data_IF_900378771289
#
_entry.id   IF_900378771289
#
_cell.length_a   1.000
_cell.length_b   1.000
_cell.length_c   1.000
_cell.angle_alpha   90.00
_cell.angle_beta   90.00
_cell.angle_gamma   90.00
#
_symmetry.space_group_name_H-M   'P 1'
#
loop_
_entity.id
_entity.type
_entity.pdbx_description
1 polymer ?
#
# COMPACT_ATOMS: atom_id res chain seq x y z
N UNK A 1 -4.36 15.97 -17.21
CA UNK A 1 -3.48 17.04 -16.16
C UNK A 1 -2.02 17.19 -16.03
N UNK A 2 -0.86 16.14 -16.18
CA UNK A 2 0.25 16.51 -15.84
C UNK A 2 1.07 17.31 -17.53
N UNK A 3 0.09 17.18 -18.43
CA UNK A 3 0.58 17.78 -19.66
C UNK A 3 0.41 19.07 -19.99
N UNK A 4 -1.26 19.37 -19.49
CA UNK A 4 -1.75 20.79 -19.32
C UNK A 4 -1.94 21.90 -17.98
N UNK A 5 -2.54 21.54 -17.39
CA UNK A 5 -3.10 22.43 -16.36
C UNK A 5 -2.14 22.60 -15.82
N UNK A 6 -0.44 21.57 -15.46
CA UNK A 6 0.44 21.47 -14.36
C UNK A 6 1.40 21.99 -14.86
N UNK A 7 1.71 22.44 -16.28
CA UNK A 7 2.85 23.53 -16.76
C UNK A 7 2.10 24.74 -17.10
N UNK A 8 1.02 25.14 -17.35
CA UNK A 8 0.42 25.64 -17.38
C UNK A 8 -0.15 26.78 -15.73
N UNK A 9 0.04 25.84 -14.98
CA UNK A 9 -0.15 26.49 -13.43
C UNK A 9 1.53 26.89 -13.48
N UNK A 10 2.52 26.34 -13.35
CA UNK A 10 4.02 26.39 -13.33
C UNK A 10 4.18 27.73 -14.36
N UNK A 11 4.08 27.96 -15.11
CA UNK A 11 4.17 28.98 -16.03
C UNK A 11 3.71 30.52 -15.41
N UNK A 12 2.62 30.24 -14.91
CA UNK A 12 1.36 31.28 -14.26
C UNK A 12 2.52 31.81 -12.84
N UNK A 13 3.34 30.69 -11.97
CA UNK A 13 4.53 31.06 -11.27
C UNK A 13 5.72 31.57 -11.35
N UNK A 14 5.99 31.24 -13.01
CA UNK A 14 7.31 32.09 -13.43
C UNK A 14 7.89 30.72 -12.84
N UNK A 15 8.13 29.55 -12.81
CA UNK A 15 8.76 28.03 -12.61
C UNK A 15 8.79 26.98 -14.02
N UNK A 16 9.73 26.33 -14.43
CA UNK A 16 10.33 25.65 -15.10
C UNK A 16 9.12 24.63 -15.45
N UNK A 17 8.63 24.25 -16.27
CA UNK A 17 7.95 22.67 -16.79
C UNK A 17 8.57 21.75 -16.66
N UNK A 18 7.98 20.70 -16.40
CA UNK A 18 8.35 18.95 -16.94
C UNK A 18 9.28 18.92 -17.92
N UNK A 19 10.83 18.67 -18.07
CA UNK A 19 11.10 18.08 -19.18
C UNK A 19 10.27 17.19 -20.34
N UNK A 20 10.11 15.99 -19.49
CA UNK A 20 9.06 15.08 -20.02
C UNK A 20 7.62 14.41 -19.08
N UNK A 21 6.92 14.14 -19.80
CA UNK A 21 5.96 13.48 -19.30
C UNK A 21 6.05 11.57 -19.55
N UNK A 22 6.36 10.69 -18.68
CA UNK A 22 7.02 9.19 -18.82
C UNK A 22 5.44 8.77 -18.50
N UNK A 23 4.62 8.41 -19.38
CA UNK A 23 3.59 7.89 -19.18
C UNK A 23 3.66 6.14 -19.33
N UNK A 24 2.75 5.32 -18.51
CA UNK A 24 2.67 3.60 -19.22
C UNK A 24 1.18 3.64 -19.08
N UNK A 25 0.34 2.55 -19.34
CA UNK A 25 -0.59 1.95 -19.10
C UNK A 25 -1.06 1.55 -18.28
N UNK A 26 -2.33 0.90 -18.22
CA UNK A 26 -2.91 0.16 -16.78
C UNK A 26 -2.49 -1.47 -16.57
N UNK A 27 -2.45 -1.67 -15.52
CA UNK A 27 -2.30 -3.27 -15.22
C UNK A 27 -3.43 -4.21 -15.11
N UNK A 28 -3.12 -4.94 -16.11
CA UNK A 28 -4.23 -5.83 -16.13
C UNK A 28 -3.33 -7.08 -15.17
N UNK A 29 -4.46 -8.21 -14.31
CA UNK A 29 -4.24 -9.21 -13.95
C UNK A 29 -4.64 -10.77 -14.87
N UNK A 30 -4.41 -11.65 -15.03
CA UNK A 30 -4.54 -12.61 -16.02
C UNK A 30 -5.21 -12.41 -17.00
N UNK A 31 -4.97 -11.41 -18.05
CA UNK A 31 -5.84 -10.82 -19.25
C UNK A 31 -7.14 -10.06 -19.04
N UNK A 32 -7.61 -9.36 -17.43
CA UNK A 32 -8.12 -8.60 -16.90
C UNK A 32 -8.21 -7.72 -15.80
N UNK A 33 -9.03 -6.38 -16.02
CA UNK A 33 -8.68 -5.71 -14.89
C UNK A 33 -8.87 -6.05 -13.47
N UNK A 34 -8.36 -5.85 -13.01
CA UNK A 34 -8.12 -6.22 -11.37
C UNK A 34 -9.37 -6.13 -10.83
N UNK A 35 -9.75 -7.13 -10.08
CA UNK A 35 -11.16 -6.91 -9.16
C UNK A 35 -10.96 -7.31 -7.54
N UNK A 36 -11.43 -6.83 -7.01
CA UNK A 36 -11.43 -7.19 -5.02
C UNK A 36 -12.57 -8.83 -5.30
N UNK A 37 -13.36 -8.93 -6.14
CA UNK A 37 -13.86 -10.26 -5.94
C UNK A 37 -13.52 -11.75 -6.27
N UNK A 38 -12.45 -11.26 -7.67
CA UNK A 38 -11.01 -12.01 -7.85
C UNK A 38 -10.29 -12.16 -7.17
N UNK A 39 -9.85 -11.70 -6.25
CA UNK A 39 -8.64 -11.26 -5.71
C UNK A 39 -7.41 -10.98 -6.06
N UNK A 40 -7.71 -9.89 -7.36
CA UNK A 40 -6.39 -9.88 -8.32
C UNK A 40 -6.69 -8.09 -8.13
N UNK A 41 -6.89 -7.55 -7.29
CA UNK A 41 -6.86 -6.23 -6.51
C UNK A 41 -5.76 -6.60 -5.47
N UNK A 42 -4.63 -6.84 -5.81
CA UNK A 42 -3.64 -7.22 -4.71
C UNK A 42 -2.83 -5.92 -4.06
N UNK A 43 -3.25 -5.59 -2.79
CA UNK A 43 -2.04 -4.57 -2.51
C UNK A 43 -0.62 -4.59 -2.50
N UNK A 44 0.19 -4.02 -3.17
CA UNK A 44 1.53 -3.78 -1.98
C UNK A 44 1.87 -4.60 -0.72
N UNK A 45 1.10 -4.37 0.30
CA UNK A 45 1.51 -4.95 1.37
C UNK A 45 1.28 -6.60 1.52
N UNK A 46 0.20 -6.95 0.90
CA UNK A 46 -0.59 -8.22 0.93
C UNK A 46 0.77 -8.89 -0.09
N UNK A 47 1.26 -8.36 -1.38
CA UNK A 47 2.26 -8.73 -2.14
C UNK A 47 3.65 -9.35 -1.05
N UNK A 48 4.02 -8.35 -1.35
CA UNK A 48 5.57 -8.53 -0.13
C UNK A 48 5.34 -9.29 1.40
N UNK A 49 4.25 -9.79 1.75
CA UNK A 49 3.97 -10.50 2.48
C UNK A 49 4.01 -12.28 2.05
N UNK A 50 4.03 -12.07 1.12
CA UNK A 50 3.84 -13.52 0.79
C UNK A 50 5.22 -13.79 -0.96
N UNK A 51 5.67 -12.85 -1.50
CA UNK A 51 6.44 -12.83 -2.39
C UNK A 51 7.86 -11.91 -2.41
N UNK A 52 8.71 -12.24 -2.88
CA UNK A 52 9.68 -11.47 -2.84
C UNK A 52 9.60 -10.37 -3.97
N UNK A 53 9.34 -8.61 -3.66
CA UNK A 53 9.43 -7.85 -4.27
C UNK A 53 10.06 -7.77 -6.14
N UNK A 54 11.45 -8.35 -5.65
CA UNK A 54 12.03 -8.68 -6.97
C UNK A 54 11.16 -9.30 -8.08
N UNK A 55 10.69 -9.91 -7.46
CA UNK A 55 9.93 -10.85 -8.76
C UNK A 55 8.85 -10.07 -9.67
N UNK A 56 8.40 -9.01 -8.97
CA UNK A 56 7.58 -8.24 -9.57
C UNK A 56 8.65 -6.93 -10.56
N UNK A 57 9.72 -6.55 -9.92
CA UNK A 57 10.11 -5.74 -10.64
C UNK A 57 10.90 -6.90 -11.68
N UNK A 58 11.82 -7.43 -11.61
CA UNK A 58 11.49 -8.15 -12.85
C UNK A 58 11.02 -8.55 -13.84
N UNK A 59 9.43 -8.75 -13.48
CA UNK A 59 8.60 -9.54 -14.54
C UNK A 59 8.08 -8.15 -15.08
N UNK A 60 7.77 -7.10 -14.30
CA UNK A 60 7.67 -5.97 -14.74
C UNK A 60 8.85 -4.89 -15.98
N UNK A 61 9.78 -5.07 -15.89
CA UNK A 61 11.11 -4.85 -16.52
C UNK A 61 11.25 -5.36 -17.71
N UNK A 62 10.91 -7.01 -17.53
CA UNK A 62 10.74 -7.80 -18.50
C UNK A 62 9.59 -7.34 -19.91
N UNK A 63 8.76 -6.68 -19.45
CA UNK A 63 7.46 -6.68 -20.33
C UNK A 63 7.21 -4.53 -20.37
N UNK A 64 7.91 -4.17 -19.99
CA UNK A 64 7.53 -2.65 -19.76
C UNK A 64 8.27 -1.97 -21.22
N UNK A 65 7.70 -1.18 -21.39
CA UNK A 65 8.64 -0.17 -23.08
C UNK A 65 8.20 1.36 -23.28
N UNK A 66 8.90 1.44 -23.90
CA UNK A 66 8.67 3.46 -23.86
C UNK A 66 7.17 4.13 -24.24
N UNK A 67 6.21 2.32 -24.46
CA UNK A 67 4.91 2.78 -24.88
C UNK A 67 4.07 2.83 -23.89
N UNK A 68 2.95 3.63 -24.34
CA UNK A 68 1.96 3.29 -23.26
C UNK A 68 0.91 2.42 -23.32
N UNK A 69 1.64 1.36 -23.40
CA UNK A 69 0.55 -0.06 -23.73
C UNK A 69 0.62 -0.65 -21.80
N UNK A 70 -0.81 -1.10 -22.11
CA UNK A 70 -1.32 -2.11 -20.56
C UNK A 70 -0.43 -2.95 -20.59
N UNK A 71 0.28 -3.45 -19.71
CA UNK A 71 0.65 -4.57 -18.83
C UNK A 71 0.06 -5.62 -18.16
N UNK A 72 0.09 -6.86 -18.89
CA UNK A 72 -0.78 -8.55 -18.34
C UNK A 72 0.29 -8.53 -17.31
N UNK A 73 0.28 -8.84 -15.85
CA UNK A 73 0.55 -9.82 -15.32
C UNK A 73 -0.41 -10.83 -14.73
N UNK A 74 0.19 -11.87 -15.92
CA UNK A 74 -0.47 -13.66 -15.85
C UNK A 74 0.75 -14.24 -14.94
N UNK A 75 -0.35 -14.84 -13.72
CA UNK A 75 0.81 -15.18 -12.94
C UNK A 75 1.29 -16.39 -12.90
N UNK A 76 1.08 -17.17 -14.35
CA UNK A 76 1.21 -18.51 -14.66
C UNK A 76 2.84 -18.07 -15.40
N UNK A 77 2.70 -17.13 -15.87
CA UNK A 77 4.15 -16.64 -16.53
C UNK A 77 4.91 -15.82 -16.55
N UNK A 78 4.09 -15.70 -15.13
CA UNK A 78 5.02 -14.56 -13.82
C UNK A 78 6.16 -15.44 -13.03
N UNK A 79 5.15 -16.73 -12.76
CA UNK A 79 6.13 -17.37 -11.72
C UNK A 79 7.05 -18.35 -12.76
N UNK A 80 6.67 -18.93 -13.96
CA UNK A 80 7.71 -19.37 -15.15
C UNK A 80 8.64 -18.25 -15.45
N UNK A 81 8.46 -17.33 -15.77
CA UNK A 81 9.53 -16.16 -16.11
C UNK A 81 10.58 -15.87 -15.23
N UNK A 82 10.29 -15.38 -13.81
CA UNK A 82 10.74 -15.44 -12.92
C UNK A 82 11.93 -17.15 -12.46
N UNK A 83 11.42 -17.96 -12.48
CA UNK A 83 12.49 -19.14 -12.17
C UNK A 83 12.86 -19.40 -12.97
N UNK A 84 12.63 -19.19 -14.39
CA UNK A 84 13.83 -19.60 -15.33
C UNK A 84 14.82 -18.67 -15.46
N UNK A 85 14.42 -17.19 -15.87
CA UNK A 85 15.26 -16.25 -16.42
C UNK A 85 16.07 -16.03 -14.54
N UNK A 86 15.85 -15.51 -13.46
CA UNK A 86 16.69 -15.35 -12.03
C UNK A 86 17.01 -16.71 -11.77
N UNK A 87 16.24 -17.21 -11.09
CA UNK A 87 16.72 -18.52 -10.44
C UNK A 87 17.63 -19.90 -11.87
N UNK A 88 16.74 -20.37 -12.72
CA UNK A 88 17.10 -21.13 -13.77
C UNK A 88 18.66 -20.92 -14.80
N UNK A 89 18.62 -19.32 -15.14
CA UNK A 89 19.85 -18.63 -16.03
C UNK A 89 20.83 -18.08 -15.39
N UNK A 90 20.24 -16.47 -14.31
CA UNK A 90 21.58 -16.07 -13.67
C UNK A 90 22.34 -16.58 -12.80
N UNK A 91 21.36 -16.75 -11.45
CA UNK A 91 22.15 -17.55 -10.52
C UNK A 91 22.54 -18.45 -10.41
N UNK A 92 22.12 -19.56 -11.70
CA UNK A 92 22.59 -20.63 -12.17
C UNK A 92 23.69 -20.55 -12.34
N UNK A 93 24.48 -19.64 -12.94
CA UNK A 93 26.04 -19.34 -13.05
C UNK A 93 27.27 -19.36 -12.32
N UNK A 94 26.57 -18.12 -11.34
CA UNK A 94 27.60 -18.39 -9.69
C UNK A 94 27.24 -18.96 -8.69
N UNK A 95 25.75 -20.39 -8.97
CA UNK A 95 26.08 -21.41 -8.09
C UNK A 95 27.15 -22.87 -8.52
N UNK A 96 27.28 -22.97 -10.02
CA UNK A 96 27.80 -23.93 -10.50
C UNK A 96 29.49 -23.72 -10.39
N UNK A 97 29.82 -22.27 -10.34
CA UNK A 97 30.95 -21.92 -10.78
C UNK A 97 31.63 -21.62 -8.95
N UNK A 98 30.70 -21.42 -8.34
CA UNK A 98 31.73 -20.60 -6.63
C UNK A 98 32.10 -22.05 -6.24
N UNK A 99 31.22 -23.13 -5.84
CA UNK A 99 32.46 -24.40 -5.53
C UNK A 99 33.11 -24.78 -5.81
N UNK A 100 33.43 -24.85 -7.35
CA UNK A 100 35.18 -25.23 -7.84
C UNK A 100 36.15 -23.72 -7.78
N UNK A 101 36.02 -22.98 -7.57
CA UNK A 101 36.48 -21.71 -7.16
C UNK A 101 37.06 -22.13 -5.49
N UNK A 102 36.02 -22.33 -5.13
CA UNK A 102 36.67 -22.12 -2.88
C UNK A 102 37.16 -23.80 -2.92
N UNK A 103 36.77 -24.80 -3.95
CA UNK A 103 37.57 -26.00 -3.68
C UNK A 103 39.03 -26.03 -4.20
N UNK A 104 39.08 -25.29 -5.68
CA UNK A 104 40.73 -25.82 -6.35
C UNK A 104 41.55 -24.09 -6.48
N UNK A 105 40.75 -23.06 -6.52
CA UNK A 105 41.50 -21.76 -5.67
C UNK A 105 41.28 -21.20 -4.50
N UNK A 106 40.67 -21.56 -3.42
CA UNK A 106 40.58 -21.94 -2.36
C UNK A 106 39.84 -20.59 -1.54
N UNK A 107 39.23 -20.06 -3.22
CA UNK A 107 38.15 -18.79 -2.88
C UNK A 107 38.81 -18.31 -3.78
N UNK A 108 39.77 -17.86 -4.44
CA UNK A 108 39.76 -17.35 -5.55
C UNK A 108 40.34 -17.19 -6.41
N UNK A 109 39.60 -16.20 -7.40
CA UNK A 109 40.14 -16.35 -9.00
C UNK A 109 41.49 -16.84 -9.37
N UNK A 110 40.89 -17.33 -10.61
CA UNK A 110 42.40 -17.78 -11.68
C UNK A 110 43.31 -15.95 -11.73
N UNK A 111 44.68 -16.66 -11.69
CA UNK A 111 45.19 -15.56 -11.79
C UNK A 111 44.89 -14.67 -13.15
N UNK A 112 44.71 -14.93 -14.28
CA UNK A 112 44.73 -15.01 -15.72
C UNK A 112 43.20 -14.98 -16.19
N UNK A 113 42.54 -14.46 -16.85
CA UNK A 113 40.84 -14.29 -17.50
C UNK A 113 41.41 -15.63 -18.65
N UNK A 114 41.05 -16.89 -18.91
CA UNK A 114 41.22 -17.80 -20.14
C UNK A 114 40.48 -17.75 -20.95
N UNK A 115 39.38 -16.54 -20.98
CA UNK A 115 38.61 -16.25 -22.34
C UNK A 115 38.12 -14.61 -22.27
N UNK A 116 39.28 -14.09 -22.33
CA UNK A 116 39.06 -11.96 -22.34
C UNK A 116 38.18 -11.59 -23.61
N UNK A 117 38.14 -12.47 -24.92
CA UNK A 117 37.61 -11.96 -25.56
C UNK A 117 36.12 -12.51 -25.49
N UNK A 118 35.48 -13.06 -24.64
CA UNK A 118 34.04 -13.07 -23.90
C UNK A 118 33.64 -12.48 -23.15
N UNK A 119 34.18 -12.18 -22.03
CA UNK A 119 34.22 -11.05 -21.22
C UNK A 119 34.52 -9.20 -21.50
N UNK A 120 35.32 -9.35 -22.26
CA UNK A 120 35.05 -7.81 -23.35
C UNK A 120 33.94 -7.54 -23.94
N UNK A 121 33.24 -8.80 -24.45
CA UNK A 121 32.05 -8.51 -25.43
C UNK A 121 30.91 -8.67 -24.74
N UNK A 122 30.81 -9.21 -23.03
CA UNK A 122 29.81 -8.88 -21.97
C UNK A 122 30.13 -7.38 -21.51
N UNK A 123 30.94 -6.59 -21.55
CA UNK A 123 31.07 -5.61 -21.45
C UNK A 123 31.18 -4.40 -22.35
N UNK A 124 31.28 -5.01 -23.51
CA UNK A 124 30.76 -3.89 -24.64
C UNK A 124 29.15 -3.68 -24.66
N UNK A 125 28.83 -4.89 -24.49
CA UNK A 125 27.07 -5.26 -24.51
C UNK A 125 26.58 -4.31 -23.23
N UNK A 126 27.12 -3.39 -22.21
CA UNK A 126 26.52 -2.65 -21.62
C UNK A 126 26.31 -1.53 -22.09
N UNK A 127 27.02 -0.68 -23.36
CA UNK A 127 26.21 0.77 -23.83
C UNK A 127 25.00 0.65 -24.65
N UNK A 128 25.06 -0.42 -25.12
CA UNK A 128 23.49 -0.74 -25.91
C UNK A 128 22.26 -0.97 -24.72
N UNK A 129 22.98 -1.95 -23.68
CA UNK A 129 21.73 -1.95 -22.44
C UNK A 129 21.33 -0.72 -21.79
N UNK A 130 22.56 0.13 -21.15
CA UNK A 130 22.41 1.56 -20.86
C UNK A 130 21.22 2.22 -21.59
N UNK A 131 21.83 2.39 -22.82
CA UNK A 131 20.67 3.16 -23.72
C UNK A 131 19.64 2.57 -23.91
N UNK A 132 18.88 1.09 -23.91
CA UNK A 132 17.72 0.89 -23.95
C UNK A 132 17.17 1.35 -22.20
N UNK A 133 17.75 1.05 -21.06
CA UNK A 133 17.39 1.65 -19.93
C UNK A 133 16.95 3.16 -19.95
N UNK A 134 17.48 4.16 -21.00
CA UNK A 134 17.40 5.67 -20.79
C UNK A 134 16.31 5.38 -21.12
N UNK A 135 16.30 4.92 -22.63
CA UNK A 135 14.67 4.98 -23.53
C UNK A 135 13.68 4.84 -23.01
N UNK A 136 13.82 4.03 -22.26
CA UNK A 136 12.88 3.31 -21.24
C UNK A 136 12.33 1.85 -21.88
N UNK A 137 13.31 1.37 -22.75
CA UNK A 137 12.96 0.28 -23.07
C UNK A 137 13.63 -1.14 -22.45
N UNK A 138 12.86 -1.24 -21.39
CA UNK A 138 13.23 -1.82 -20.48
C UNK A 138 13.40 -3.83 -20.96
N UNK A 139 12.06 -3.45 -21.50
CA UNK A 139 11.67 -5.00 -22.06
C UNK A 139 13.06 -5.48 -23.00
N UNK A 140 13.65 -4.94 -23.95
CA UNK A 140 14.62 -4.65 -24.51
C UNK A 140 16.13 -4.95 -24.33
N UNK A 141 15.99 -4.13 -23.20
CA UNK A 141 17.67 -4.21 -21.94
C UNK A 141 17.67 -5.37 -21.20
N UNK A 142 16.39 -5.81 -20.72
CA UNK A 142 15.92 -7.40 -20.19
C UNK A 142 16.38 -8.85 -20.71
N UNK A 143 15.95 -8.29 -22.43
CA UNK A 143 16.39 -9.59 -23.79
C UNK A 143 17.34 -9.76 -23.66
N UNK A 144 18.49 -8.01 -23.80
CA UNK A 144 19.71 -8.29 -24.00
C UNK A 144 20.53 -9.16 -22.91
N UNK A 145 20.02 -8.89 -21.49
CA UNK A 145 21.00 -9.56 -20.58
C UNK A 145 20.48 -10.69 -20.38
N UNK A 146 19.55 -11.39 -20.86
CA UNK A 146 19.04 -12.60 -21.08
C UNK A 146 19.57 -13.50 -21.78
N UNK A 147 19.87 -12.48 -22.70
CA UNK A 147 20.69 -13.22 -24.09
C UNK A 147 22.88 -13.60 -23.60
N UNK A 148 22.85 -12.45 -22.93
CA UNK A 148 23.88 -13.07 -22.25
C UNK A 148 24.03 -14.27 -21.40
N UNK A 149 22.90 -14.23 -20.73
CA UNK A 149 23.14 -15.01 -19.40
C UNK A 149 22.92 -16.64 -19.98
N UNK A 150 22.18 -16.80 -21.38
CA UNK A 150 21.86 -17.96 -22.08
C UNK A 150 23.28 -18.29 -22.68
N UNK A 151 24.60 -17.00 -23.35
CA UNK A 151 25.38 -17.51 -24.00
C UNK A 151 26.77 -18.19 -22.30
N UNK A 152 26.23 -17.42 -21.08
CA UNK A 152 27.13 -17.88 -19.78
C UNK A 152 27.02 -19.26 -19.79
N UNK A 153 26.01 -19.53 -19.68
CA UNK A 153 25.06 -21.17 -19.53
C UNK A 153 25.88 -21.72 -20.63
N UNK A 154 25.41 -21.46 -21.62
CA UNK A 154 26.02 -22.53 -22.82
C UNK A 154 27.54 -22.15 -22.67
N UNK A 155 28.49 -21.60 -22.60
CA UNK A 155 29.96 -22.06 -22.10
C UNK A 155 30.37 -22.85 -21.30
N UNK A 156 29.68 -22.83 -20.10
CA UNK A 156 30.04 -23.44 -18.83
C UNK A 156 29.32 -24.96 -19.48
N UNK A 157 28.51 -24.99 -19.86
CA UNK A 157 27.94 -26.50 -20.76
C UNK A 157 28.82 -27.17 -21.44
N UNK A 158 29.39 -26.20 -22.55
CA UNK A 158 30.58 -26.72 -23.54
C UNK A 158 31.96 -26.94 -22.66
N UNK A 159 32.27 -26.52 -21.89
CA UNK A 159 33.34 -26.52 -21.01
C UNK A 159 33.58 -27.91 -19.90
N UNK A 160 32.02 -28.09 -19.25
CA UNK A 160 32.40 -29.24 -18.89
C UNK A 160 32.81 -29.37 -17.42
N UNK A 161 32.82 -28.24 -16.42
CA UNK A 161 33.96 -28.20 -15.35
C UNK A 161 33.50 -29.54 -14.25
N UNK A 162 32.37 -30.04 -14.51
CA UNK A 162 32.00 -31.14 -13.30
C UNK A 162 32.38 -32.55 -13.95
N UNK A 163 32.83 -32.09 -15.01
CA UNK A 163 33.46 -33.56 -15.80
C UNK A 163 34.85 -33.41 -15.54
N UNK A 164 35.83 -32.40 -16.33
CA UNK A 164 37.21 -32.08 -15.67
C UNK A 164 37.54 -32.03 -14.35
N UNK A 165 36.92 -31.88 -13.45
CA UNK A 165 37.22 -31.46 -12.39
C UNK A 165 37.25 -33.33 -11.71
N UNK A 166 36.72 -34.42 -12.18
CA UNK A 166 36.71 -35.29 -12.05
C UNK A 166 37.92 -36.00 -12.97
N UNK A 167 38.73 -35.50 -13.66
CA UNK A 167 40.16 -36.02 -14.15
C UNK A 167 41.50 -35.25 -14.06
N UNK A 168 41.81 -36.05 -13.12
CA UNK A 168 43.40 -35.49 -12.37
C UNK A 168 44.24 -34.72 -13.50
N UNK A 169 44.92 -33.85 -12.58
CA UNK A 169 45.96 -32.57 -13.53
C UNK A 169 45.12 -31.53 -14.29
N UNK A 170 43.88 -31.43 -14.04
CA UNK A 170 43.01 -30.86 -14.83
C UNK A 170 42.52 -29.25 -13.42
N UNK A 171 42.70 -29.36 -12.64
CA UNK A 171 42.20 -28.59 -11.21
C UNK A 171 42.52 -27.03 -12.16
N UNK A 172 43.71 -26.40 -12.53
CA UNK A 172 44.08 -25.33 -12.84
C UNK A 172 42.74 -24.72 -14.03
N UNK A 173 42.68 -25.90 -15.03
CA UNK A 173 41.54 -25.18 -16.31
C UNK A 173 40.19 -25.05 -15.29
N UNK A 174 39.33 -26.25 -14.69
CA UNK A 174 38.58 -26.03 -13.84
C UNK A 174 38.11 -24.78 -13.24
N UNK A 175 39.04 -24.14 -12.25
CA UNK A 175 39.27 -22.65 -11.91
C UNK A 175 39.59 -21.79 -12.74
N UNK A 176 39.70 -21.99 -14.20
CA UNK A 176 39.76 -21.01 -15.26
C UNK A 176 38.44 -20.81 -15.43
N UNK A 177 37.78 -21.53 -15.70
CA UNK A 177 36.05 -22.17 -16.60
C UNK A 177 35.69 -21.57 -15.41
N UNK A 178 35.76 -21.82 -14.20
CA UNK A 178 34.66 -21.32 -13.24
C UNK A 178 35.27 -19.44 -13.02
N UNK A 179 36.37 -18.96 -13.18
CA UNK A 179 36.69 -17.80 -13.09
C UNK A 179 35.63 -16.61 -13.58
N UNK A 180 35.76 -17.44 -15.20
CA UNK A 180 35.31 -16.81 -16.37
C UNK A 180 33.85 -17.37 -15.64
N UNK A 181 33.25 -18.21 -15.77
CA UNK A 181 31.80 -17.64 -15.24
C UNK A 181 31.45 -16.85 -13.79
N UNK A 182 31.92 -16.72 -12.67
CA UNK A 182 31.91 -15.42 -11.97
C UNK A 182 32.12 -14.34 -12.70
N UNK A 183 32.86 -13.79 -13.48
CA UNK A 183 32.93 -12.44 -14.24
C UNK A 183 32.02 -12.50 -15.23
N UNK A 184 31.31 -13.08 -15.81
CA UNK A 184 30.22 -13.17 -16.68
C UNK A 184 29.21 -13.10 -15.92
N UNK A 185 28.94 -13.92 -14.59
CA UNK A 185 27.60 -13.27 -13.88
C UNK A 185 28.05 -11.93 -13.22
N UNK A 186 29.19 -11.37 -12.54
CA UNK A 186 29.13 -9.98 -12.31
C UNK A 186 28.61 -9.07 -13.34
N UNK A 187 29.00 -9.39 -14.62
CA UNK A 187 28.74 -8.11 -15.63
C UNK A 187 26.34 -8.78 -15.57
N UNK A 188 25.89 -9.49 -15.70
CA UNK A 188 24.88 -9.65 -15.73
C UNK A 188 24.41 -8.71 -14.14
N UNK A 189 24.92 -8.86 -13.00
CA UNK A 189 24.54 -8.20 -12.03
C UNK A 189 24.79 -7.04 -12.27
N UNK A 190 25.68 -6.49 -12.59
CA UNK A 190 25.68 -4.74 -12.84
C UNK A 190 24.64 -4.55 -13.71
N UNK A 191 24.50 -5.37 -15.11
CA UNK A 191 23.02 -4.89 -15.49
C UNK A 191 21.74 -4.99 -15.27
N UNK A 192 21.62 -6.05 -14.04
CA UNK A 192 20.04 -6.21 -13.56
C UNK A 192 20.20 -5.12 -12.23
N UNK A 193 21.03 -4.98 -11.74
CA UNK A 193 20.68 -3.76 -10.17
C UNK A 193 20.02 -2.58 -10.08
N UNK A 194 19.16 -2.03 -11.09
CA UNK A 194 18.82 -1.05 -11.45
C UNK A 194 17.43 -2.01 -10.87
N UNK A 195 17.01 -3.46 -11.32
CA UNK A 195 15.96 -4.10 -11.59
C UNK A 195 15.96 -4.98 -10.20
N UNK A 196 16.88 -5.91 -9.68
CA UNK A 196 16.84 -6.85 -8.42
C UNK A 196 18.02 -5.79 -7.65
N UNK A 197 17.86 -5.28 -6.88
CA UNK A 197 18.63 -4.51 -5.98
C UNK A 197 19.48 -4.88 -4.74
N UNK A 198 18.22 -5.77 -4.37
CA UNK A 198 18.66 -7.05 -3.23
C UNK A 198 19.70 -8.03 -3.64
N UNK A 199 19.10 -8.59 -4.85
CA UNK A 199 19.75 -9.86 -5.61
C UNK A 199 21.32 -8.87 -5.84
N UNK A 200 21.24 -7.78 -6.59
CA UNK A 200 22.40 -7.48 -6.74
C UNK A 200 23.57 -7.01 -5.32
N UNK A 201 23.02 -6.36 -4.51
CA UNK A 201 23.57 -6.75 -3.21
C UNK A 201 24.26 -7.56 -2.85
N UNK A 202 23.37 -8.37 -2.59
CA UNK A 202 23.92 -9.71 -2.15
C UNK A 202 25.19 -10.81 -3.12
N UNK A 203 25.00 -10.30 -4.41
CA UNK A 203 25.57 -11.00 -5.41
C UNK A 203 26.92 -10.02 -5.12
N UNK A 204 27.00 -8.39 -4.81
CA UNK A 204 28.41 -7.39 -4.74
C UNK A 204 28.97 -7.94 -3.38
N UNK A 205 28.17 -8.63 -2.39
CA UNK A 205 29.00 -9.51 -0.89
C UNK A 205 29.33 -10.79 -1.50
N UNK A 206 28.73 -11.16 -2.03
CA UNK A 206 29.06 -12.86 -2.61
C UNK A 206 30.73 -12.55 -3.66
N UNK A 207 30.62 -11.79 -4.70
CA UNK A 207 31.72 -11.66 -5.19
C UNK A 207 33.13 -10.81 -4.81
N UNK A 208 32.42 -9.93 -3.32
CA UNK A 208 33.67 -9.30 -2.54
C UNK A 208 34.12 -8.05 -2.85
N UNK A 209 33.46 -6.89 -3.64
CA UNK A 209 33.62 -5.80 -4.34
C UNK A 209 33.19 -4.87 -3.68
N UNK A 210 33.44 -3.50 -3.51
CA UNK A 210 32.65 -2.44 -3.24
C UNK A 210 31.70 -1.81 -3.97
N UNK A 211 31.62 -2.16 -5.59
CA UNK A 211 30.67 -1.14 -6.03
C UNK A 211 30.02 -2.24 -7.09
N UNK A 212 28.93 -2.22 -7.89
CA UNK A 212 27.92 -2.73 -9.03
C UNK A 212 27.69 -1.79 -9.91
N UNK A 213 28.41 -0.77 -10.06
CA UNK A 213 27.82 0.64 -10.62
C UNK A 213 28.13 0.03 -12.63
N UNK A 214 27.77 1.00 -13.06
CA UNK A 214 28.14 0.48 -14.68
C UNK A 214 29.56 0.83 -15.26
N UNK A 215 30.58 2.08 -14.42
CA UNK A 215 31.81 2.25 -14.90
C UNK A 215 32.60 1.49 -14.46
N UNK A 216 32.62 0.37 -13.28
CA UNK A 216 33.30 -0.47 -12.74
C UNK A 216 33.19 -2.32 -13.30
N UNK A 217 32.73 -1.94 -14.22
CA UNK A 217 32.05 -2.99 -14.94
C UNK A 217 33.51 -3.69 -15.99
N UNK A 218 34.17 -2.69 -16.11
CA UNK A 218 35.50 -2.57 -17.26
C UNK A 218 36.41 -3.55 -16.47
N UNK A 219 36.15 -3.40 -14.72
CA UNK A 219 37.15 -3.99 -14.36
C UNK A 219 37.33 -5.80 -14.09
N UNK A 220 37.95 -6.42 -14.84
CA UNK A 220 38.03 -8.12 -15.12
C UNK A 220 38.81 -8.31 -13.61
N UNK A 221 37.88 -9.33 -12.71
CA UNK A 221 38.54 -9.78 -11.78
C UNK A 221 39.58 -11.25 -12.16
N UNK A 222 40.66 -11.01 -11.41
CA UNK A 222 41.67 -11.91 -11.44
C UNK A 222 42.45 -11.93 -10.00
N UNK A 223 42.95 -13.05 -9.90
CA UNK A 223 43.13 -13.23 -8.68
C UNK A 223 42.67 -12.87 -7.48
N UNK A 224 41.55 -12.74 -7.20
CA UNK A 224 40.67 -12.32 -6.65
C UNK A 224 39.73 -13.39 -5.30
N UNK A 225 39.93 -13.12 -4.48
CA UNK A 225 38.84 -13.50 -3.77
C UNK A 225 37.33 -13.43 -3.41
N UNK A 226 36.93 -14.03 -3.20
CA UNK A 226 35.37 -14.36 -3.53
C UNK A 226 34.57 -14.88 -1.84
N UNK A 227 33.76 -14.54 -1.21
CA UNK A 227 32.75 -14.92 -0.39
C UNK A 227 32.34 -16.50 -0.79
N UNK A 228 31.76 -17.14 0.24
CA UNK A 228 30.69 -17.91 0.21
C UNK A 228 29.78 -17.78 -0.57
N UNK A 229 29.76 -18.75 -1.44
CA UNK A 229 27.99 -18.62 -2.15
C UNK A 229 27.08 -18.71 -1.21
N UNK A 230 26.08 -18.22 -1.13
CA UNK A 230 24.43 -18.10 -0.69
C UNK A 230 23.80 -18.43 -1.83
N UNK A 231 22.56 -19.11 -1.81
CA UNK A 231 21.52 -18.93 -2.49
C UNK A 231 20.91 -17.28 -2.81
N UNK A 232 20.93 -16.69 -3.97
CA UNK A 232 20.74 -14.86 -4.43
C UNK A 232 19.59 -14.92 -4.24
N UNK A 233 18.56 -16.03 -4.57
CA UNK A 233 17.18 -16.25 -5.35
C UNK A 233 16.51 -17.25 -5.13
N UNK A 234 15.70 -17.32 -4.45
CA UNK A 234 14.30 -18.83 -4.47
C UNK A 234 13.80 -18.73 -6.01
N UNK A 235 13.01 -19.94 -5.90
CA UNK A 235 11.94 -19.95 -6.79
C UNK A 235 10.39 -19.35 -6.31
N UNK A 236 9.73 -19.17 -7.36
CA UNK A 236 8.12 -18.69 -6.90
C UNK A 236 7.75 -19.97 -7.11
N UNK A 237 6.97 -20.28 -5.69
CA UNK A 237 6.25 -21.67 -5.48
C UNK A 237 5.09 -20.87 -5.84
N UNK A 238 4.03 -21.85 -6.52
CA UNK A 238 2.39 -22.15 -6.60
C UNK A 238 1.51 -21.28 -5.41
N UNK A 239 1.80 -22.10 -4.29
CA UNK A 239 0.93 -22.06 -2.96
C UNK A 239 1.12 -20.87 -2.77
N UNK A 240 2.60 -19.99 -2.71
CA UNK A 240 2.75 -18.59 -2.74
C UNK A 240 1.64 -17.80 -2.92
N UNK A 241 1.62 -17.97 -4.15
CA UNK A 241 0.50 -17.08 -5.39
C UNK A 241 -0.37 -16.96 -4.80
N UNK A 242 -1.30 -18.36 -4.69
CA UNK A 242 -2.74 -18.73 -4.40
C UNK A 242 -2.67 -18.21 -3.37
N UNK A 243 -2.00 -18.51 -1.75
CA UNK A 243 -1.61 -17.78 -0.82
C UNK A 243 -1.75 -16.27 -0.67
N UNK A 244 -1.27 -15.36 -1.70
CA UNK A 244 -1.41 -14.20 -1.94
C UNK A 244 -2.80 -13.58 -2.46
N UNK A 245 -3.37 -14.34 -3.31
CA UNK A 245 -4.49 -14.04 -3.79
C UNK A 245 -5.89 -14.20 -3.27
N UNK A 246 -5.81 -15.13 -1.91
CA UNK A 246 -6.87 -15.65 -0.95
C UNK A 246 -6.88 -14.37 0.05
N UNK A 247 -5.56 -13.97 0.40
CA UNK A 247 -5.45 -12.97 1.51
C UNK A 247 -6.02 -11.93 0.85
N UNK A 248 -5.88 -11.26 -0.42
CA UNK A 248 -6.73 -10.08 -0.66
C UNK A 248 -7.62 -10.12 -1.53
N UNK A 249 -8.75 -11.40 -1.32
CA UNK A 249 -10.12 -11.49 -0.94
C UNK A 249 -10.03 -11.17 0.33
N UNK A 250 -9.78 -11.72 1.85
CA UNK A 250 -9.95 -11.65 3.12
C UNK A 250 -9.87 -10.01 3.62
N UNK A 251 -8.98 -9.43 2.95
CA UNK A 251 -8.74 -7.75 2.54
C UNK A 251 -10.26 -7.11 2.56
N UNK A 252 -10.97 -7.88 1.46
CA UNK A 252 -11.77 -7.28 0.80
C UNK A 252 -13.03 -7.42 2.11
N UNK A 253 -13.09 -8.61 2.54
CA UNK A 253 -14.10 -9.11 3.55
C UNK A 253 -14.31 -7.84 4.65
N UNK A 254 -12.75 -7.73 5.30
CA UNK A 254 -12.63 -6.95 6.27
C UNK A 254 -12.98 -5.78 5.96
N UNK A 255 -12.06 -5.01 5.37
CA UNK A 255 -12.59 -3.29 4.32
C UNK A 255 -14.22 -2.95 4.30
N UNK A 256 -15.12 -4.30 3.73
CA UNK A 256 -16.26 -4.17 3.74
C UNK A 256 -17.01 -3.91 5.48
N UNK A 257 -16.53 -4.73 5.95
CA UNK A 257 -17.31 -4.62 7.59
C UNK A 257 -16.63 -3.41 8.21
N UNK A 258 -15.38 -3.00 8.17
CA UNK A 258 -15.40 -2.22 8.36
C UNK A 258 -15.66 -0.29 7.72
N UNK A 259 -16.15 -0.66 6.77
CA UNK A 259 -17.35 0.55 5.93
C UNK A 259 -18.57 0.04 6.45
N UNK A 260 -19.47 -0.71 6.95
CA UNK A 260 -20.47 -0.87 6.97
C UNK A 260 -20.60 -1.13 8.93
N UNK A 261 -19.44 -0.57 9.59
CA UNK A 261 -19.42 -0.03 11.11
C UNK A 261 -19.95 1.37 11.38
N UNK A 262 -20.77 1.53 11.86
CA UNK A 262 -21.18 2.79 12.15
C UNK A 262 -20.27 3.70 13.08
N UNK A 263 -19.56 4.87 12.44
CA UNK A 263 -18.91 5.92 12.89
C UNK A 263 -19.29 6.78 13.74
N UNK A 264 -19.45 7.72 14.61
CA UNK A 264 -19.68 9.07 15.33
C UNK A 264 -20.86 8.17 16.41
N UNK A 265 -21.86 8.89 16.77
CA UNK A 265 -22.57 9.32 18.08
C UNK A 265 -23.81 7.86 17.70
N UNK A 266 -24.05 7.47 17.09
CA UNK A 266 -24.61 6.18 16.24
C UNK A 266 -24.03 4.75 17.01
N UNK A 267 -22.35 4.93 17.44
CA UNK A 267 -21.75 3.90 17.65
C UNK A 267 -21.79 3.76 19.16
N UNK A 268 -22.05 5.04 19.96
CA UNK A 268 -21.69 5.61 21.11
C UNK A 268 -23.27 4.91 21.81
N UNK A 269 -24.34 5.34 21.03
CA UNK A 269 -25.39 5.19 21.17
C UNK A 269 -26.22 4.68 20.20
N UNK A 270 -26.44 3.66 19.96
CA UNK A 270 -27.44 2.53 18.68
C UNK A 270 -28.42 3.14 18.68
N UNK A 271 -29.04 3.32 17.40
CA UNK A 271 -30.55 3.76 17.29
C UNK A 271 -31.03 2.37 17.88
N UNK A 272 -32.18 2.86 18.96
CA UNK A 272 -33.12 1.87 19.71
C UNK A 272 -34.21 0.81 18.69
N UNK A 273 -34.75 -0.02 19.78
CA UNK A 273 -35.30 -1.01 18.40
C UNK A 273 -36.94 0.01 18.12
N UNK A 274 -37.29 -0.70 16.97
CA UNK A 274 -38.42 -0.04 16.08
C UNK A 274 -39.57 -0.13 16.90
N UNK A 275 -39.99 1.17 17.11
CA UNK A 275 -41.69 1.02 17.92
C UNK A 275 -42.58 1.21 16.61
N UNK A 276 -43.90 1.14 16.98
CA UNK A 276 -45.14 1.17 16.41
C UNK A 276 -45.59 2.25 16.34
N UNK A 277 -46.40 3.45 15.21
CA UNK A 277 -46.54 4.40 15.16
C UNK A 277 -47.83 5.09 16.14
N UNK A 278 -48.58 4.04 16.69
CA UNK A 278 -49.28 4.11 18.01
C UNK A 278 -48.74 4.39 19.45
N UNK A 279 -47.68 3.67 19.33
CA UNK A 279 -46.53 4.15 20.63
C UNK A 279 -46.42 5.36 20.75
N UNK A 280 -45.52 6.37 19.34
CA UNK A 280 -45.35 7.24 19.00
C UNK A 280 -46.00 8.39 19.07
N UNK A 281 -47.72 7.90 18.91
CA UNK A 281 -48.86 9.08 18.92
C UNK A 281 -49.07 9.33 20.25
N UNK A 282 -48.78 8.41 21.41
CA UNK A 282 -49.28 8.96 23.26
C UNK A 282 -47.97 9.48 23.47
N UNK A 283 -47.31 9.91 22.59
CA UNK A 283 -46.19 11.38 23.20
C UNK A 283 -46.94 12.71 22.57
N UNK A 284 -47.26 13.50 23.70
CA UNK A 284 -47.89 14.54 23.14
C UNK A 284 -46.78 15.88 23.62
N UNK A 285 -46.20 16.36 22.23
CA UNK A 285 -45.00 16.83 22.15
C UNK A 285 -45.51 18.19 21.46
N UNK A 286 -45.62 19.29 22.07
CA UNK A 286 -46.03 20.70 22.14
C UNK A 286 -45.26 21.72 21.80
N UNK A 287 -44.68 22.48 20.86
CA UNK A 287 -44.24 24.13 20.95
C UNK A 287 -44.79 25.17 22.35
N UNK A 288 -43.73 25.19 23.20
CA UNK A 288 -43.86 26.26 24.17
C UNK A 288 -43.03 27.23 24.03
N UNK A 289 -43.34 28.45 24.37
CA UNK A 289 -42.67 29.54 24.85
C UNK A 289 -42.23 29.32 26.63
N UNK A 290 -40.69 29.59 26.43
CA UNK A 290 -40.17 30.08 27.56
C UNK A 290 -40.11 31.44 28.22
N UNK A 291 -41.35 31.79 29.30
CA UNK A 291 -41.79 32.77 29.33
C UNK A 291 -40.96 33.47 30.47
N UNK A 292 -40.09 32.45 31.16
CA UNK A 292 -39.89 32.72 32.50
C UNK A 292 -38.14 31.64 32.42
N UNK A 293 -37.35 32.30 33.13
CA UNK A 293 -36.34 31.45 33.71
C UNK A 293 -35.33 31.85 34.42
N UNK A 294 -34.93 31.10 35.05
CA UNK A 294 -34.38 31.05 37.08
C UNK A 294 -33.49 30.24 37.17
N UNK A 295 -32.47 30.23 37.69
CA UNK A 295 -31.71 29.36 38.40
C UNK A 295 -32.71 28.44 39.93
N UNK A 296 -31.68 27.69 39.71
CA UNK A 296 -32.97 26.85 40.82
C UNK A 296 -31.39 26.76 42.35
N UNK A 297 -32.35 27.61 42.90
CA UNK A 297 -31.34 27.55 44.58
C UNK A 297 -30.68 26.29 44.98
N UNK A 298 -29.71 25.84 45.21
CA UNK A 298 -29.37 24.28 45.64
C UNK A 298 -29.21 23.44 44.26
N UNK A 299 -29.48 23.59 43.36
CA UNK A 299 -28.92 22.67 41.74
C UNK A 299 -28.08 23.36 40.91
N UNK A 300 -27.13 23.04 40.59
CA UNK A 300 -25.80 23.19 39.53
C UNK A 300 -26.17 22.82 38.67
N UNK A 301 -27.24 21.87 38.22
CA UNK A 301 -27.26 21.82 36.82
C UNK A 301 -28.75 22.02 36.10
N UNK A 302 -29.44 22.31 36.95
CA UNK A 302 -31.12 22.57 36.98
C UNK A 302 -31.09 24.02 36.45
N UNK A 303 -32.17 24.85 35.23
CA UNK A 303 -32.79 25.67 35.61
C UNK A 303 -34.37 25.18 35.84
N UNK A 304 -34.88 26.14 35.81
CA UNK A 304 -36.78 26.26 36.01
C UNK A 304 -37.39 27.44 35.30
N UNK A 305 -37.84 26.36 34.57
CA UNK A 305 -38.46 27.38 33.12
C UNK A 305 -40.05 27.07 33.46
N UNK A 306 -40.77 28.46 33.27
CA UNK A 306 -41.99 28.74 32.84
C UNK A 306 -42.16 28.40 31.33
N UNK A 307 -42.90 27.56 31.06
CA UNK A 307 -43.30 26.97 29.60
C UNK A 307 -44.68 28.06 29.44
N UNK A 308 -44.86 28.68 28.17
CA UNK A 308 -46.41 28.79 27.70
C UNK A 308 -46.51 28.31 26.69
N UNK A 309 -47.89 27.61 26.85
CA UNK A 309 -48.18 26.98 25.59
C UNK A 309 -49.60 27.62 24.91
N UNK A 310 -49.98 28.82 24.58
CA UNK A 310 -50.64 29.59 24.62
C UNK A 310 -52.04 29.69 24.72
N UNK A 311 -52.16 29.67 26.54
CA UNK A 311 -53.29 29.21 27.35
C UNK A 311 -53.10 28.73 28.71
N UNK A 312 -52.01 27.95 28.76
CA UNK A 312 -51.76 27.48 30.09
C UNK A 312 -50.50 27.37 30.20
N UNK A 313 -50.00 27.78 31.62
CA UNK A 313 -48.41 27.36 31.66
C UNK A 313 -48.01 26.02 32.40
N UNK A 314 -46.90 26.02 32.27
CA UNK A 314 -46.12 24.25 32.96
C UNK A 314 -44.90 24.88 33.91
N UNK A 315 -44.35 24.61 34.82
CA UNK A 315 -42.86 24.45 35.45
C UNK A 315 -42.67 23.39 35.01
N UNK A 316 -41.43 23.60 34.51
CA UNK A 316 -40.41 22.39 34.33
C UNK A 316 -38.88 22.81 34.44
N UNK A 317 -38.41 21.61 35.24
CA UNK A 317 -37.21 22.01 35.84
C UNK A 317 -36.14 21.02 34.32
N UNK A 318 -34.87 21.65 33.80
CA UNK A 318 -34.39 20.86 32.93
C UNK A 318 -32.72 21.44 33.37
N UNK A 319 -32.24 20.24 32.76
CA UNK A 319 -30.61 20.12 32.84
C UNK A 319 -29.71 21.19 32.26
N UNK A 320 -30.14 21.73 31.52
CA UNK A 320 -29.51 22.99 30.44
C UNK A 320 -28.81 24.05 31.23
N UNK A 321 -28.54 24.01 32.48
CA UNK A 321 -27.52 25.32 33.29
C UNK A 321 -26.48 25.56 32.64
N UNK A 322 -25.41 24.09 31.93
CA UNK A 322 -23.85 23.84 31.70
C UNK A 322 -23.93 25.08 30.45
N UNK A 323 -25.08 25.29 29.67
CA UNK A 323 -25.10 25.63 28.32
C UNK A 323 -25.75 26.83 28.33
N UNK A 324 -26.93 26.95 28.78
CA UNK A 324 -27.55 28.39 28.43
C UNK A 324 -27.27 29.47 30.06
N UNK A 325 -27.80 30.50 29.82
CA UNK A 325 -28.48 31.36 31.18
C UNK A 325 -29.45 31.79 30.80
N UNK A 326 -30.28 31.74 32.14
CA UNK A 326 -31.66 32.23 31.94
C UNK A 326 -31.96 33.54 31.18
N UNK A 327 -31.63 34.54 30.96
CA UNK A 327 -31.99 35.22 29.50
C UNK A 327 -31.20 35.25 28.53
N UNK A 328 -30.43 34.15 27.78
CA UNK A 328 -30.76 33.84 26.69
C UNK A 328 -31.97 32.51 26.25
N UNK A 329 -32.76 32.24 27.10
CA UNK A 329 -33.99 31.09 27.55
C UNK A 329 -35.08 32.21 27.28
N UNK A 330 -35.45 33.22 27.75
CA UNK A 330 -36.28 33.94 27.60
C UNK A 330 -36.97 34.46 25.90
N UNK A 331 -38.69 34.42 25.97
CA UNK A 331 -38.59 34.93 24.36
C UNK A 331 -39.00 33.29 23.71
N UNK A 332 -38.03 32.34 23.45
CA UNK A 332 -37.46 31.18 22.76
C UNK A 332 -38.55 30.26 22.52
N UNK A 333 -38.68 29.89 21.88
CA UNK A 333 -39.65 28.65 21.63
C UNK A 333 -38.36 27.39 21.89
N UNK A 334 -39.59 26.21 22.12
CA UNK A 334 -38.63 25.30 22.50
C UNK A 334 -39.79 24.16 22.39
N UNK A 335 -39.50 22.56 22.02
CA UNK A 335 -40.40 21.62 22.24
C UNK A 335 -40.46 20.93 23.56
N UNK A 336 -41.50 20.79 24.47
CA UNK A 336 -41.89 20.04 25.44
C UNK A 336 -43.01 19.05 25.14
N UNK A 337 -42.46 17.75 25.88
CA UNK A 337 -43.37 16.76 26.64
C UNK A 337 -44.02 17.16 27.49
N UNK A 338 -45.23 17.47 26.74
CA UNK A 338 -46.82 17.91 28.01
C UNK A 338 -47.84 16.68 28.54
N UNK A 339 -47.28 15.35 28.12
CA UNK A 339 -48.13 14.27 28.59
C UNK A 339 -47.49 13.62 30.13
N UNK A 340 -46.09 13.81 30.19
CA UNK A 340 -45.58 13.12 31.42
C UNK A 340 -46.14 13.66 32.55
N UNK A 341 -46.25 12.16 33.43
CA UNK A 341 -46.68 12.21 35.06
C UNK A 341 -45.88 13.63 35.44
N UNK A 342 -46.65 14.65 36.26
CA UNK A 342 -45.92 15.20 37.04
C UNK A 342 -44.83 14.35 38.31
N UNK A 343 -43.56 15.32 38.62
CA UNK A 343 -42.54 14.83 39.17
C UNK A 343 -42.23 15.68 40.14
N UNK A 344 -42.83 15.61 41.65
CA UNK A 344 -42.71 16.10 42.38
C UNK A 344 -40.39 16.05 42.86
N UNK A 345 -40.18 17.09 42.86
CA UNK A 345 -38.93 17.34 42.93
C UNK A 345 -38.21 17.98 44.24
N UNK A 346 -36.67 18.21 44.68
CA UNK A 346 -36.88 18.46 46.20
C UNK A 346 -37.39 20.57 46.03
N UNK A 347 -36.99 21.25 44.57
CA UNK A 347 -37.20 22.80 44.37
C UNK A 347 -38.78 23.05 44.17
N UNK A 348 -39.69 21.85 43.44
CA UNK A 348 -41.28 22.25 43.03
C UNK A 348 -41.89 21.14 42.12
N UNK A 349 -42.85 20.93 41.50
CA UNK A 349 -42.99 20.26 40.65
C UNK A 349 -42.78 20.67 39.19
N UNK A 350 -42.21 19.59 38.64
CA UNK A 350 -42.04 19.41 36.96
C UNK A 350 -43.74 18.80 36.59
N UNK A 351 -43.68 19.43 35.46
CA UNK A 351 -44.84 19.18 34.80
C UNK A 351 -44.51 18.74 33.30
N UNK A 352 -43.37 18.45 32.76
CA UNK A 352 -43.11 18.38 31.66
C UNK A 352 -41.71 17.92 31.61
N UNK A 353 -41.01 18.19 30.16
CA UNK A 353 -39.63 17.59 29.78
C UNK A 353 -39.28 18.75 28.38
N UNK A 354 -38.15 19.11 28.19
CA UNK A 354 -38.13 20.25 27.12
C UNK A 354 -36.94 19.30 26.51
N UNK A 355 -36.85 19.01 25.19
CA UNK A 355 -35.82 18.31 24.33
C UNK A 355 -34.65 19.34 24.01
N UNK A 356 -33.43 18.07 24.33
CA UNK A 356 -32.17 18.72 24.18
C UNK A 356 -31.38 17.57 23.67
N UNK A 357 -30.59 17.80 22.65
CA UNK A 357 -29.14 16.68 22.60
C UNK A 357 -28.00 17.57 23.30
N UNK A 358 -27.25 16.10 23.42
CA UNK A 358 -25.94 16.49 24.31
C UNK A 358 -24.87 15.46 23.87
N UNK A 359 -23.67 16.38 23.97
CA UNK A 359 -22.24 15.38 23.25
C UNK A 359 -21.13 15.94 24.54
N UNK A 360 -20.24 15.60 24.23
CA UNK A 360 -18.91 15.81 25.21
C UNK A 360 -19.08 17.16 25.11
N UNK A 361 -19.23 17.82 23.87
CA UNK A 361 -18.62 18.99 23.62
C UNK A 361 -20.23 20.15 24.07
N UNK A 362 -20.88 19.92 24.26
CA UNK A 362 -22.54 20.93 25.33
C UNK A 362 -23.95 20.31 24.96
N UNK A 363 -24.97 20.86 25.27
CA UNK A 363 -26.06 20.78 25.11
C UNK A 363 -26.97 22.11 24.33
N UNK A 364 -27.37 21.35 23.43
CA UNK A 364 -28.43 22.05 22.41
C UNK A 364 -29.73 21.47 22.38
N UNK A 365 -30.38 22.74 22.57
CA UNK A 365 -31.78 22.89 23.02
C UNK A 365 -32.76 22.69 21.60
N UNK A 366 -33.48 21.93 21.58
CA UNK A 366 -34.20 21.63 20.35
C UNK A 366 -35.46 23.21 20.46
N UNK A 367 -35.40 23.91 19.07
CA UNK A 367 -36.31 24.85 18.47
C UNK A 367 -36.66 24.98 17.39
N UNK A 368 -38.24 25.17 17.12
CA UNK A 368 -38.83 24.90 16.34
C UNK A 368 -38.22 26.35 15.00
N UNK A 369 -38.97 25.82 13.59
CA UNK A 369 -38.71 27.05 12.46
C UNK A 369 -39.45 28.06 12.61
N UNK A 370 -39.30 29.09 12.60
CA UNK A 370 -40.24 30.52 12.38
C UNK A 370 -41.12 30.53 11.91
N UNK A 371 -42.42 30.66 12.78
CA UNK A 371 -43.92 30.65 12.34
C UNK A 371 -44.20 29.49 13.33
N UNK A 372 -43.90 29.04 14.15
CA UNK A 372 -44.65 28.43 14.65
C UNK A 372 -45.01 28.87 16.40
N UNK A 373 -45.95 28.70 17.04
CA UNK A 373 -47.06 28.76 17.80
C UNK A 373 -46.88 28.25 18.99
N UNK A 374 -46.87 28.62 20.28
CA UNK A 374 -47.21 28.06 21.90
C UNK A 374 -48.43 27.29 21.92
N UNK A 375 -48.55 25.86 22.28
CA UNK A 375 -49.64 24.95 22.34
C UNK A 375 -49.93 23.94 20.79
N UNK A 376 -49.05 24.87 19.80
CA UNK A 376 -48.92 23.66 18.55
C UNK A 376 -48.74 22.54 18.95
N UNK A 377 -48.95 21.23 18.51
CA UNK A 377 -48.95 19.81 18.61
C UNK A 377 -47.68 19.69 17.74
N UNK A 378 -46.58 18.88 18.01
CA UNK A 378 -45.58 18.49 17.21
C UNK A 378 -45.89 16.57 16.53
N UNK A 379 -45.80 16.23 15.60
CA UNK A 379 -46.42 15.24 14.91
C UNK A 379 -45.44 14.31 14.15
#
# INVERSE_FOLDING_TARGET
FHALFWPAMLHGADLRTPTAVNCHGFLTVDGAKMSKSRGTFIKAATYAEHLNPEYLRYYFAAKLTSKVDDLDLNLEDFAARVNSDLVGKVVNIASRCAGFVKKLGGGTLSEHCAEPQMVARFIAAGDDIAADFEAREFSRAIRKIMELADEANAYIAEKEPWALAKQGGRDQEVLEICSVGINLFRQLMVYLAPVVPTMAEQAREFINIDTLDWESRGNVLVNHPINKFKPLMTRVERDKIDAMIDASKEDLVEEQKLKNTPKGPLADEPIADEISFDEFAKVDLRIARIAKAQYVEGADKLLQLTLDLGGETRNVFSGIRSAYSPEALEGRLTVMVANLAPRKMRFGVSEGMVLASANKEGIYLLSPDAGAEPGQRVT
#
